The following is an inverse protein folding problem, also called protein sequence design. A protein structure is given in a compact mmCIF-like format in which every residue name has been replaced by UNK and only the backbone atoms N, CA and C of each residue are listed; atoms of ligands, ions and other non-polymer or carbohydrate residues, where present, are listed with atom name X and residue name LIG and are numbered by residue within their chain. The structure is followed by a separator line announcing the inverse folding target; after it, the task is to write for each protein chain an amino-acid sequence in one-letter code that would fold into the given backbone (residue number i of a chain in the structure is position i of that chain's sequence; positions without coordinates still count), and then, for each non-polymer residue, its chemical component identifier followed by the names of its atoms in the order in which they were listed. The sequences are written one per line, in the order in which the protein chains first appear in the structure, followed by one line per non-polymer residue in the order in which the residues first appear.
data_IF_343115941151
#
_entry.id   IF_343115941151
#
_cell.length_a   1.000
_cell.length_b   1.000
_cell.length_c   1.000
_cell.angle_alpha   90.00
_cell.angle_beta   90.00
_cell.angle_gamma   90.00
#
_symmetry.space_group_name_H-M   'P 1'
#
loop_
_entity.id
_entity.type
_entity.pdbx_description
1 polymer ?
#
# COMPACT_ATOMS: atom_id res chain seq x y z
N UNK A 1 -8.74 -6.71 15.69
CA UNK A 1 -9.03 -6.33 14.18
C UNK A 1 -10.73 -6.18 13.70
N UNK A 2 -10.75 -4.61 13.15
CA UNK A 2 -11.94 -3.55 13.23
C UNK A 2 -12.58 -4.64 11.91
N UNK A 3 -13.77 -5.37 11.79
CA UNK A 3 -15.06 -5.94 11.05
C UNK A 3 -15.08 -4.62 10.23
N UNK A 4 -15.33 -4.59 8.71
CA UNK A 4 -16.23 -3.62 8.29
C UNK A 4 -17.53 -4.29 7.98
N UNK A 5 -18.34 -3.56 7.61
CA UNK A 5 -19.61 -3.74 6.86
C UNK A 5 -19.38 -4.00 5.26
N UNK A 6 -20.54 -4.51 4.65
CA UNK A 6 -19.93 -5.15 3.07
C UNK A 6 -20.18 -3.94 2.70
N UNK A 7 -20.76 -2.46 3.05
CA UNK A 7 -20.69 -1.49 2.71
C UNK A 7 -19.58 -0.85 2.54
N UNK A 8 -19.02 -1.10 3.90
CA UNK A 8 -17.76 0.09 4.10
C UNK A 8 -16.52 -0.63 3.04
N UNK A 9 -16.42 -2.04 2.86
CA UNK A 9 -15.82 -2.80 2.47
C UNK A 9 -15.80 -2.54 1.13
N UNK A 10 -16.73 -2.39 0.04
CA UNK A 10 -17.36 -2.12 -0.86
C UNK A 10 -16.80 -0.44 -1.23
N UNK A 11 -16.62 0.48 -0.57
CA UNK A 11 -16.56 1.96 -0.91
C UNK A 11 -14.86 2.00 -0.74
N UNK A 12 -13.96 0.90 0.73
CA UNK A 12 -12.61 0.77 0.59
C UNK A 12 -12.19 0.30 -0.73
N UNK A 13 -13.07 -1.09 -1.08
CA UNK A 13 -12.32 -1.61 -2.52
C UNK A 13 -11.98 -0.80 -3.46
N UNK A 14 -13.06 0.21 -3.72
CA UNK A 14 -13.18 1.15 -4.84
C UNK A 14 -11.97 2.33 -4.69
N UNK A 15 -12.42 3.00 -3.16
CA UNK A 15 -11.22 3.59 -3.00
C UNK A 15 -9.89 3.42 -3.43
N UNK A 16 -9.34 1.81 -3.03
CA UNK A 16 -8.03 1.32 -3.03
C UNK A 16 -8.08 1.36 -4.85
N UNK A 17 -8.89 0.87 -5.23
CA UNK A 17 -8.75 0.42 -7.19
C UNK A 17 -8.68 2.09 -7.83
N UNK A 18 -9.11 2.98 -7.02
CA UNK A 18 -9.51 4.65 -7.81
C UNK A 18 -7.77 5.27 -7.26
N UNK A 19 -7.31 5.09 -6.30
CA UNK A 19 -5.78 5.52 -5.67
C UNK A 19 -4.61 4.42 -7.05
N UNK A 20 -4.70 3.58 -7.14
CA UNK A 20 -4.03 2.51 -8.38
C UNK A 20 -3.88 3.31 -8.97
N UNK A 21 -5.55 3.81 -10.11
CA UNK A 21 -5.33 4.12 -11.25
C UNK A 21 -5.07 5.34 -11.23
N UNK A 22 -5.23 6.29 -10.55
CA UNK A 22 -4.61 7.61 -10.42
C UNK A 22 -3.08 7.74 -10.67
N UNK A 23 -2.87 6.36 -9.69
CA UNK A 23 -1.35 6.12 -10.08
C UNK A 23 -1.16 5.41 -11.29
N UNK A 24 -1.32 5.49 -12.46
CA UNK A 24 -1.46 4.69 -13.75
C UNK A 24 -0.80 3.35 -13.71
N UNK A 25 -1.53 2.49 -12.31
CA UNK A 25 -0.60 1.26 -12.74
C UNK A 25 -1.07 0.37 -13.22
N UNK A 26 -0.69 -0.79 -13.93
CA UNK A 26 -1.50 -1.75 -14.99
C UNK A 26 -2.37 -2.46 -13.86
N UNK A 27 -3.36 -2.99 -14.66
CA UNK A 27 -3.89 -4.06 -13.96
C UNK A 27 -3.60 -5.51 -13.61
N UNK A 28 -2.74 -5.89 -14.28
CA UNK A 28 -1.86 -7.25 -13.88
C UNK A 28 -0.89 -6.39 -12.52
N UNK A 29 -0.49 -5.51 -12.63
CA UNK A 29 0.72 -4.94 -11.54
C UNK A 29 -0.57 -4.72 -10.22
N UNK A 30 -1.86 -4.09 -10.51
CA UNK A 30 -2.78 -4.48 -8.95
C UNK A 30 -2.84 -5.20 -8.92
N UNK A 31 -2.86 -6.48 -9.26
CA UNK A 31 -3.26 -7.83 -8.96
C UNK A 31 -2.24 -8.03 -8.18
N UNK A 32 -0.87 -8.05 -8.60
CA UNK A 32 0.34 -8.43 -7.96
C UNK A 32 0.43 -7.85 -6.95
N UNK A 33 -0.12 -6.46 -6.73
CA UNK A 33 0.38 -5.82 -5.47
C UNK A 33 -0.80 -6.15 -4.32
N UNK A 34 -2.11 -6.13 -4.92
CA UNK A 34 -2.85 -7.12 -3.90
C UNK A 34 -2.65 -8.57 -3.67
N UNK A 35 -1.61 -8.94 -4.54
CA UNK A 35 -1.58 -10.75 -4.24
C UNK A 35 -3.04 -11.42 -4.44
N UNK A 36 -3.45 -11.06 -5.30
CA UNK A 36 -4.77 -11.33 -6.55
C UNK A 36 -4.63 -12.35 -7.78
N UNK A 37 -3.73 -12.31 -8.17
CA UNK A 37 -3.14 -12.67 -9.50
C UNK A 37 -3.59 -14.54 -9.93
N UNK A 38 -3.26 -14.86 -8.62
CA UNK A 38 -3.76 -16.24 -8.65
C UNK A 38 -5.26 -16.87 -8.93
N UNK A 39 -6.30 -16.26 -8.19
CA UNK A 39 -7.86 -15.91 -7.95
C UNK A 39 -8.66 -15.13 -9.09
N UNK A 40 -7.70 -14.02 -9.74
CA UNK A 40 -8.42 -12.96 -10.07
C UNK A 40 -7.45 -12.82 -11.59
N UNK A 41 -8.71 -12.89 -12.74
CA UNK A 41 -7.90 -12.34 -13.57
C UNK A 41 -8.27 -10.55 -13.89
N UNK A 42 -7.14 -9.80 -14.81
CA UNK A 42 -6.91 -8.66 -14.99
C UNK A 42 -8.60 -7.85 -15.28
N UNK A 43 -9.13 -8.60 -16.09
CA UNK A 43 -10.64 -8.35 -16.70
C UNK A 43 -11.60 -8.22 -15.94
N UNK A 44 -11.42 -8.86 -14.45
CA UNK A 44 -12.64 -9.30 -13.74
C UNK A 44 -12.33 -7.97 -12.83
N UNK A 45 -11.37 -7.37 -12.98
CA UNK A 45 -11.13 -5.85 -11.91
C UNK A 45 -12.73 -5.29 -11.68
N UNK A 46 -12.92 -4.76 -13.41
CA UNK A 46 -14.34 -4.06 -13.64
C UNK A 46 -15.22 -4.59 -12.40
N UNK A 47 -15.15 -5.63 -12.20
CA UNK A 47 -16.65 -5.89 -10.81
C UNK A 47 -16.31 -5.36 -9.62
N UNK A 48 -14.81 -5.16 -9.19
CA UNK A 48 -14.36 -4.47 -7.72
C UNK A 48 -14.43 -3.29 -7.87
N UNK A 49 -14.63 -2.29 -9.85
CA UNK A 49 -14.55 -0.99 -9.65
C UNK A 49 -16.16 -0.72 -9.37
N UNK A 50 -16.95 -2.02 -9.92
CA UNK A 50 -18.49 -1.10 -10.11
C UNK A 50 -19.60 -1.84 -8.94
N UNK A 51 -18.43 -2.79 -7.93
CA UNK A 51 -19.23 -2.61 -5.81
C UNK A 51 -19.90 -4.12 -6.99
N UNK A 52 -19.40 -5.04 -7.48
CA UNK A 52 -19.95 -6.36 -6.93
C UNK A 52 -19.07 -7.20 -6.43
N UNK A 53 -17.63 -7.09 -6.72
CA UNK A 53 -17.12 -8.08 -5.60
C UNK A 53 -16.21 -6.93 -4.34
N UNK A 54 -16.24 -7.50 -4.06
CA UNK A 54 -14.84 -6.46 -2.65
C UNK A 54 -13.97 -7.73 -2.55
N UNK A 55 -12.89 -6.67 -1.69
CA UNK A 55 -11.89 -7.14 -1.68
C UNK A 55 -11.72 -8.65 0.03
N UNK A 56 -11.20 -9.48 0.31
CA UNK A 56 -11.06 -9.94 1.28
C UNK A 56 -11.16 -9.24 2.59
N UNK A 57 -11.52 -9.52 3.29
CA UNK A 57 -11.15 -9.18 5.11
C UNK A 57 -10.33 -10.07 5.75
N UNK A 58 -9.42 -10.57 4.60
CA UNK A 58 -7.98 -11.33 5.79
C UNK A 58 -7.25 -10.23 6.57
N UNK A 59 -6.21 -10.73 6.72
CA UNK A 59 -5.64 -10.03 8.39
C UNK A 59 -4.78 -9.09 6.92
N UNK A 60 -4.04 -10.05 6.03
CA UNK A 60 -2.67 -9.78 5.09
C UNK A 60 -3.67 -8.63 3.73
N UNK A 61 -4.52 -9.00 3.54
CA UNK A 61 -5.52 -7.74 2.62
C UNK A 61 -5.68 -6.47 3.26
N UNK A 62 -5.84 -6.93 4.51
CA UNK A 62 -6.24 -5.33 5.38
C UNK A 62 -4.67 -5.10 5.49
N UNK A 63 -3.53 -5.43 5.74
CA UNK A 63 -2.73 -4.82 5.94
C UNK A 63 -1.93 -4.27 4.94
N UNK A 64 -2.40 -4.89 3.24
CA UNK A 64 -1.91 -3.99 2.31
C UNK A 64 -3.04 -3.20 2.39
N UNK A 65 -4.13 -2.77 2.12
CA UNK A 65 -4.45 -1.98 1.75
C UNK A 65 -4.42 -0.87 3.01
N UNK A 66 -4.25 -1.01 4.22
CA UNK A 66 -3.68 0.00 4.97
C UNK A 66 -2.07 0.69 4.95
N UNK A 67 -1.23 -0.05 3.98
CA UNK A 67 -0.25 0.32 3.44
C UNK A 67 -0.60 1.33 2.33
N UNK A 68 -0.98 1.02 1.41
CA UNK A 68 -1.87 1.46 -0.10
C UNK A 68 -2.79 2.68 0.40
N UNK A 69 -3.41 2.95 1.63
CA UNK A 69 -3.73 3.67 1.76
C UNK A 69 -2.88 4.87 2.59
N UNK A 70 -2.33 4.37 2.90
CA UNK A 70 -1.17 5.60 3.47
C UNK A 70 -0.17 5.84 2.89
N UNK A 71 0.00 5.19 2.05
CA UNK A 71 0.97 5.89 0.77
C UNK A 71 0.11 6.97 -0.12
N UNK A 72 -1.24 6.84 -0.16
CA UNK A 72 -1.92 7.83 -1.18
C UNK A 72 -2.55 9.34 -0.12
N UNK A 73 -2.17 9.28 1.31
CA UNK A 73 -2.44 10.53 2.30
C UNK A 73 -1.34 10.60 2.18
N UNK A 74 -0.12 10.36 2.48
CA UNK A 74 0.97 10.64 2.11
C UNK A 74 1.69 11.66 0.96
N UNK A 75 1.34 10.94 0.18
CA UNK A 75 1.48 11.42 -1.33
C UNK A 75 0.55 12.70 -2.01
N UNK A 76 -0.60 12.78 -0.97
CA UNK A 76 -1.41 13.69 -1.17
C UNK A 76 -0.76 15.00 -0.53
N UNK A 77 -0.60 14.76 0.67
CA UNK A 77 0.21 15.75 1.89
C UNK A 77 1.39 16.41 1.31
N UNK A 78 2.80 15.42 0.40
CA UNK A 78 3.41 15.73 -0.28
C UNK A 78 3.77 16.46 -1.52
N UNK A 79 2.72 16.19 -2.41
CA UNK A 79 1.75 16.47 -3.63
C UNK A 79 0.71 17.48 -3.74
N UNK A 80 0.39 18.14 -3.35
CA UNK A 80 -1.35 18.61 -2.81
C UNK A 80 -1.51 18.83 -3.83
N UNK A 81 -0.87 19.70 -4.99
CA UNK A 81 -1.69 20.47 -6.21
C UNK A 81 -1.19 19.54 -7.37
N UNK A 82 -0.52 18.78 -7.36
CA UNK A 82 -0.31 17.99 -8.23
C UNK A 82 -0.34 16.24 -8.72
N UNK A 83 -1.33 15.69 -8.92
CA UNK A 83 -1.70 14.46 -9.46
C UNK A 83 -0.63 14.21 -9.64
N UNK A 84 0.00 14.29 -11.19
CA UNK A 84 1.30 14.24 -11.81
C UNK A 84 2.41 13.83 -10.94
N UNK A 85 2.77 14.97 -10.19
CA UNK A 85 3.80 14.67 -9.24
C UNK A 85 4.18 13.07 -8.22
N UNK A 86 2.78 12.85 -8.12
CA UNK A 86 2.10 12.01 -6.93
C UNK A 86 2.76 10.53 -7.90
N UNK A 87 2.06 10.61 -9.44
CA UNK A 87 2.64 9.48 -10.43
C UNK A 87 4.06 9.47 -10.60
N UNK A 88 4.93 10.68 -10.78
CA UNK A 88 6.24 10.69 -11.12
C UNK A 88 7.12 10.46 -9.92
N UNK A 89 6.52 10.38 -8.53
CA UNK A 89 7.20 10.11 -7.55
C UNK A 89 7.41 8.28 -7.29
N UNK A 90 6.72 7.98 -7.93
CA UNK A 90 6.18 6.11 -7.71
C UNK A 90 6.54 5.50 -9.04
N UNK A 91 6.76 6.51 -10.39
CA UNK A 91 7.48 5.87 -11.51
C UNK A 91 9.12 6.29 -12.04
N UNK A 92 9.45 7.23 -11.20
CA UNK A 92 10.68 7.63 -10.95
C UNK A 92 11.97 7.17 -10.61
N UNK A 93 13.17 6.38 -10.41
CA UNK A 93 14.46 6.25 -9.97
C UNK A 93 14.42 7.36 -8.70
N UNK A 94 14.29 6.47 -7.41
CA UNK A 94 14.59 7.04 -5.88
C UNK A 94 15.99 6.50 -5.68
N UNK A 95 16.15 7.35 -4.74
CA UNK A 95 17.92 7.68 -4.24
C UNK A 95 17.43 6.01 -3.25
N UNK A 96 16.55 6.45 -2.33
CA UNK A 96 16.50 5.56 -0.75
C UNK A 96 16.55 3.79 -1.40
N UNK A 97 15.94 4.02 -2.88
CA UNK A 97 15.60 2.97 -3.58
C UNK A 97 16.54 2.23 -4.47
N UNK A 98 17.92 2.29 -4.20
CA UNK A 98 18.96 1.75 -4.99
C UNK A 98 18.95 2.05 -6.36
N UNK A 99 18.13 3.54 -7.04
CA UNK A 99 17.59 3.63 -8.71
C UNK A 99 16.50 2.98 -9.15
N UNK A 100 15.91 2.41 -8.13
CA UNK A 100 13.91 1.58 -8.58
C UNK A 100 13.83 2.76 -8.17
N UNK A 101 12.22 2.37 -9.51
CA UNK A 101 11.21 2.92 -8.58
C UNK A 101 10.82 2.52 -7.98
N UNK A 102 9.57 3.31 -6.78
CA UNK A 102 9.19 3.07 -5.94
C UNK A 102 7.82 1.55 -6.39
N UNK A 103 7.31 2.00 -7.50
CA UNK A 103 6.97 1.04 -8.06
C UNK A 103 7.15 -0.90 -8.05
N UNK A 104 8.27 -0.40 -8.62
CA UNK A 104 9.02 -2.00 -8.64
C UNK A 104 9.57 -2.18 -7.37
N UNK A 105 9.65 -1.30 -6.22
CA UNK A 105 10.36 -1.98 -4.91
C UNK A 105 8.77 -2.72 -4.45
N UNK A 106 7.45 -2.32 -4.67
CA UNK A 106 6.63 -2.06 -3.94
C UNK A 106 6.17 -3.91 -4.84
N UNK A 107 6.77 -3.90 -6.11
CA UNK A 107 6.09 -5.38 -6.85
C UNK A 107 7.22 -6.60 -7.06
N UNK A 108 8.18 -5.91 -6.49
CA UNK A 108 9.84 -7.22 -5.95
C UNK A 108 9.33 -7.90 -4.73
N UNK A 109 9.11 -6.84 -4.32
CA UNK A 109 9.30 -7.06 -2.25
C UNK A 109 7.94 -6.86 -1.76
N UNK A 110 6.94 -7.01 -2.41
CA UNK A 110 5.70 -7.39 -2.21
C UNK A 110 5.30 -6.57 -0.61
N UNK A 111 5.03 -7.24 0.28
CA UNK A 111 4.28 -6.72 1.22
C UNK A 111 5.18 -5.84 1.81
N UNK A 112 6.60 -5.99 2.41
CA UNK A 112 7.51 -5.75 2.64
C UNK A 112 7.90 -4.14 1.86
N UNK A 113 7.97 -4.40 0.59
CA UNK A 113 8.05 -3.67 -0.45
C UNK A 113 7.33 -2.37 -0.48
N UNK A 114 5.94 -2.89 0.05
CA UNK A 114 4.77 -2.01 0.39
C UNK A 114 5.34 -0.76 1.86
N UNK A 115 5.29 -1.43 2.96
CA UNK A 115 5.61 -1.23 3.97
C UNK A 115 6.94 0.29 3.73
N UNK A 116 7.87 -0.27 2.98
CA UNK A 116 9.58 0.26 2.89
C UNK A 116 8.70 1.18 1.92
N UNK A 117 7.65 1.71 1.03
CA UNK A 117 7.61 2.59 0.32
C UNK A 117 6.64 3.46 1.07
N UNK A 118 6.07 3.00 1.95
CA UNK A 118 5.53 3.51 3.06
C UNK A 118 6.11 4.60 3.76
N UNK A 119 7.28 3.74 4.43
CA UNK A 119 7.91 4.75 5.14
C UNK A 119 8.68 6.07 4.76
N UNK A 120 8.99 5.61 3.16
CA UNK A 120 10.05 6.19 2.49
C UNK A 120 8.88 7.57 2.24
N UNK A 121 7.72 7.63 1.99
CA UNK A 121 6.46 8.52 1.58
C UNK A 121 5.98 9.27 3.10
N UNK A 122 5.49 8.62 3.89
CA UNK A 122 5.02 8.86 5.59
C UNK A 122 6.19 8.90 6.26
N UNK A 123 6.67 10.37 6.97
CA UNK A 123 7.78 10.21 8.30
C UNK A 123 7.39 9.88 9.25
N UNK A 124 5.61 9.99 9.12
CA UNK A 124 4.69 10.05 10.70
C UNK A 124 4.98 8.29 10.66
N UNK A 125 4.86 7.84 10.24
CA UNK A 125 4.62 6.00 9.85
C UNK A 125 6.14 5.64 10.40
N UNK A 126 7.34 6.33 9.21
CA UNK A 126 8.51 5.86 9.60
C UNK A 126 8.72 6.28 11.23
N UNK A 127 8.67 7.27 11.75
CA UNK A 127 8.62 7.30 13.13
C UNK A 127 8.07 6.26 14.26
N UNK A 128 6.83 6.15 13.98
CA UNK A 128 6.31 5.03 14.67
C UNK A 128 6.75 3.51 14.67
N UNK A 129 7.48 3.28 13.69
CA UNK A 129 7.85 1.66 13.48
C UNK A 129 9.30 1.76 13.92
N UNK A 130 10.13 3.06 14.09
CA UNK A 130 11.38 3.04 14.23
C UNK A 130 11.68 3.22 16.38
N UNK A 131 9.97 3.78 16.63
CA UNK A 131 9.70 3.62 18.12
C UNK A 131 9.20 2.29 18.59
N UNK A 132 8.70 1.85 17.92
CA UNK A 132 8.15 0.06 18.20
C UNK A 132 9.62 -0.86 18.26
N UNK A 133 10.03 -0.48 16.92
CA UNK A 133 11.38 -1.48 16.99
C UNK A 133 12.41 -1.39 18.35
N UNK A 134 12.65 0.20 18.74
CA UNK A 134 12.97 0.14 20.05
C UNK A 134 12.77 -0.06 20.95
N UNK A 135 11.54 0.06 21.28
CA UNK A 135 10.69 -0.95 22.66
C UNK A 135 10.49 -2.10 22.58
N UNK A 136 10.57 -2.58 21.15
CA UNK A 136 10.80 -4.27 20.97
C UNK A 136 12.36 -4.69 21.46
N UNK A 137 13.30 -3.96 21.22
CA UNK A 137 14.36 -4.40 21.58
C UNK A 137 15.24 -3.86 22.86
N UNK A 138 14.64 -3.30 23.62
CA UNK A 138 14.50 -2.90 25.02
C UNK A 138 13.75 -4.09 25.91
N UNK A 139 12.62 -4.26 25.36
CA UNK A 139 11.91 -6.03 26.22
C UNK A 139 12.57 -6.79 25.61
N UNK A 140 13.25 -7.19 25.24
CA UNK A 140 14.41 -8.18 24.50
C UNK A 140 14.88 -7.96 25.72
N UNK A 141 16.13 -7.48 25.48
CA UNK A 141 17.00 -6.90 26.74
C UNK A 141 16.46 -7.50 28.15
N UNK A 142 15.60 -6.84 28.50
CA UNK A 142 15.02 -6.90 29.86
C UNK A 142 14.54 -8.65 30.03
N UNK A 143 14.18 -9.10 28.69
CA UNK A 143 13.78 -10.80 28.89
C UNK A 143 15.10 -11.91 28.93
N UNK A 144 16.73 -11.03 28.65
CA UNK A 144 17.71 -11.59 28.92
C UNK A 144 18.52 -11.48 29.60
N UNK A 145 18.02 -10.44 31.03
CA UNK A 145 18.71 -9.97 32.31
C UNK A 145 18.16 -11.13 33.35
#
# INVERSE_FOLDING_TARGET
MQTFSSEQMSALTRAVLNHMDEWKISADDMLAILQLGEDVRPRHLQHYRQGDKTFPQTTEMMNRIDHIVGIADALRTTFPFSSQMRVMWLSKPHRRFQRRNPLAVMLDEGDDGLMRVRIEVDCAYGYAINDALHAAAEEKKKAAA
#
